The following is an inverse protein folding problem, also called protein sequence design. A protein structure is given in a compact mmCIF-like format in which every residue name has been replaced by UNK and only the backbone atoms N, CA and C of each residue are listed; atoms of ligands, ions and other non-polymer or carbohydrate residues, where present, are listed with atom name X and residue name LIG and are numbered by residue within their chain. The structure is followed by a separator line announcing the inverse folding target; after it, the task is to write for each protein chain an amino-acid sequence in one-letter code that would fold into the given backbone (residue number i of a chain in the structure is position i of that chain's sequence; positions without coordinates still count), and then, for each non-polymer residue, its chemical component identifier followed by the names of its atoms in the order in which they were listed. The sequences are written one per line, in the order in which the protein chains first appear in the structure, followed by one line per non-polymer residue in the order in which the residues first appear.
data_IF_010336195429
#
_entry.id   IF_010336195429
#
_cell.length_a   1.000
_cell.length_b   1.000
_cell.length_c   1.000
_cell.angle_alpha   90.00
_cell.angle_beta   90.00
_cell.angle_gamma   90.00
#
_symmetry.space_group_name_H-M   'P 1'
#
loop_
_entity.id
_entity.type
_entity.pdbx_description
1 polymer ?
#
# COMPACT_ATOMS: atom_id res chain seq x y z
N UNK A 1 -5.58 12.04 -22.32
CA UNK A 1 -4.99 10.78 -21.85
C UNK A 1 -6.07 10.39 -20.58
N UNK A 2 -6.55 9.54 -20.45
CA UNK A 2 -7.32 8.44 -19.40
C UNK A 2 -6.48 8.20 -18.10
N UNK A 3 -6.39 8.28 -17.36
CA UNK A 3 -5.51 7.86 -16.39
C UNK A 3 -5.63 7.20 -15.20
N UNK A 4 -5.02 6.14 -15.62
CA UNK A 4 -5.70 4.83 -14.41
C UNK A 4 -4.78 4.34 -13.50
N UNK A 5 -4.69 4.49 -12.33
CA UNK A 5 -4.38 3.65 -11.13
C UNK A 5 -3.95 2.17 -11.29
N UNK A 6 -3.50 1.46 -10.60
CA UNK A 6 -2.84 0.18 -10.61
C UNK A 6 -1.65 -0.05 -9.93
N UNK A 7 -1.28 -1.29 -9.19
CA UNK A 7 -0.36 -2.06 -8.66
C UNK A 7 1.04 -2.51 -9.48
N UNK A 8 1.81 -2.05 -9.11
CA UNK A 8 3.38 -1.94 -9.79
C UNK A 8 4.06 -3.46 -9.63
N UNK A 9 3.83 -3.53 -8.27
CA UNK A 9 4.91 -4.71 -7.67
C UNK A 9 3.98 -5.54 -6.61
N UNK A 10 4.15 -7.12 -6.11
CA UNK A 10 3.99 -7.98 -5.04
C UNK A 10 5.41 -7.93 -4.74
N UNK A 11 5.34 -8.20 -3.29
CA UNK A 11 6.75 -8.38 -2.54
C UNK A 11 6.42 -9.25 -1.45
N UNK A 12 6.73 -10.49 -1.37
CA UNK A 12 6.43 -11.19 -0.09
C UNK A 12 4.80 -11.24 0.33
N UNK A 13 4.15 -12.30 0.49
CA UNK A 13 3.01 -12.73 0.22
C UNK A 13 1.81 -11.58 1.21
N UNK A 14 2.50 -10.60 1.89
CA UNK A 14 1.76 -9.62 2.57
C UNK A 14 2.18 -7.65 2.45
N UNK A 15 2.83 -7.62 1.41
CA UNK A 15 3.05 -6.27 1.02
C UNK A 15 2.99 -6.08 -0.40
N UNK A 16 2.06 -4.77 -0.96
CA UNK A 16 1.45 -4.79 -2.51
C UNK A 16 2.45 -2.87 -2.40
N UNK A 17 2.68 -3.07 -3.65
CA UNK A 17 3.34 -1.35 -4.14
C UNK A 17 2.28 -1.44 -4.98
N UNK A 18 1.61 0.26 -4.25
CA UNK A 18 0.70 0.61 -5.42
C UNK A 18 1.29 2.38 -5.55
N UNK A 19 0.52 2.73 -7.32
CA UNK A 19 0.75 4.03 -7.63
C UNK A 19 -0.88 4.79 -7.29
N UNK A 20 -0.83 5.67 -6.24
CA UNK A 20 -2.05 6.37 -5.87
C UNK A 20 -2.10 7.92 -7.03
N UNK A 21 -3.45 8.73 -7.16
CA UNK A 21 -3.39 9.17 -7.84
C UNK A 21 -4.39 10.53 -7.07
N UNK A 22 -3.92 11.81 -6.90
CA UNK A 22 -5.16 12.59 -6.30
C UNK A 22 -5.90 12.03 -5.06
N UNK A 23 -5.34 11.18 -4.49
CA UNK A 23 -5.92 10.58 -2.96
C UNK A 23 -5.36 10.56 -2.24
N UNK A 24 -5.67 10.52 -0.46
CA UNK A 24 -5.10 10.55 0.66
C UNK A 24 -4.69 9.04 0.52
N UNK A 25 -3.46 8.32 1.78
CA UNK A 25 -3.55 7.18 1.28
C UNK A 25 -4.40 6.63 2.30
N UNK A 26 -4.77 7.13 3.30
CA UNK A 26 -5.28 6.50 4.46
C UNK A 26 -6.81 6.07 3.61
N UNK A 27 -7.41 6.60 2.57
CA UNK A 27 -8.61 6.47 1.85
C UNK A 27 -8.00 5.58 0.83
N UNK A 28 -6.82 4.92 0.23
CA UNK A 28 -6.44 4.07 -0.76
C UNK A 28 -6.38 2.39 0.29
N UNK A 29 -5.90 2.83 1.85
CA UNK A 29 -5.83 1.96 2.64
C UNK A 29 -7.30 1.24 2.97
N UNK A 30 -8.42 1.94 3.23
CA UNK A 30 -9.77 1.68 4.03
C UNK A 30 -10.43 0.91 2.51
N UNK A 31 -10.08 1.39 1.01
CA UNK A 31 -10.47 0.70 -0.13
C UNK A 31 -9.70 -0.78 -0.14
N UNK A 32 -8.65 -0.66 -0.23
CA UNK A 32 -7.89 -2.15 -0.27
C UNK A 32 -8.30 -2.99 0.91
N UNK A 33 -8.53 -2.74 2.21
CA UNK A 33 -9.27 -3.06 3.40
C UNK A 33 -10.66 -3.66 3.14
N UNK A 34 -11.40 -2.72 2.56
CA UNK A 34 -13.28 -3.23 1.98
C UNK A 34 -12.61 -4.56 1.01
N UNK A 35 -12.43 -4.00 -0.23
CA UNK A 35 -11.62 -5.29 -0.92
C UNK A 35 -11.26 -6.25 -0.71
N UNK A 36 -10.12 -6.57 0.26
CA UNK A 36 -9.54 -7.93 0.70
C UNK A 36 -10.80 -8.42 1.70
N UNK A 37 -11.31 -7.97 2.93
CA UNK A 37 -12.32 -7.84 3.47
C UNK A 37 -13.48 -8.98 2.67
N UNK A 38 -13.90 -8.54 1.50
CA UNK A 38 -14.93 -9.48 0.17
C UNK A 38 -14.36 -10.16 -0.02
N UNK A 39 -12.84 -10.49 -0.16
CA UNK A 39 -12.40 -11.42 -1.45
C UNK A 39 -12.13 -12.90 -0.17
N UNK A 40 -11.90 -12.28 0.98
CA UNK A 40 -11.37 -13.27 1.81
C UNK A 40 -12.47 -13.55 3.31
N UNK A 41 -13.79 -13.03 3.03
CA UNK A 41 -14.57 -13.41 3.68
C UNK A 41 -14.71 -13.41 5.29
N UNK A 42 -13.19 -11.96 5.62
CA UNK A 42 -12.90 -12.14 7.11
C UNK A 42 -12.36 -10.79 6.90
N UNK A 43 -12.44 -9.97 8.66
CA UNK A 43 -11.51 -8.47 8.47
C UNK A 43 -10.00 -8.37 8.94
N UNK A 44 -9.45 -7.76 7.30
CA UNK A 44 -8.30 -7.50 6.72
C UNK A 44 -7.97 -6.23 7.49
N UNK A 45 -6.77 -5.94 7.98
CA UNK A 45 -6.23 -4.99 8.25
C UNK A 45 -5.16 -4.40 8.14
N UNK A 46 -4.89 -3.48 7.60
CA UNK A 46 -3.59 -3.08 6.71
C UNK A 46 -3.30 -2.07 7.07
N UNK A 47 -1.98 -1.81 6.78
CA UNK A 47 -1.15 -0.30 7.17
C UNK A 47 -0.59 0.39 5.71
N UNK A 48 -0.51 1.60 5.87
CA UNK A 48 -0.24 2.03 3.97
C UNK A 48 0.98 3.13 4.58
N UNK A 49 1.97 2.86 3.87
CA UNK A 49 2.94 4.00 4.26
C UNK A 49 3.38 4.37 3.01
N UNK A 50 3.79 5.85 2.81
CA UNK A 50 4.43 6.47 1.63
C UNK A 50 6.06 5.81 1.38
N UNK A 51 6.32 5.95 0.21
CA UNK A 51 7.97 5.57 -0.13
C UNK A 51 8.80 6.25 0.61
N UNK A 52 8.25 7.28 0.60
CA UNK A 52 9.07 8.19 1.73
C UNK A 52 9.78 7.85 2.59
N UNK A 53 8.34 7.31 3.83
CA UNK A 53 8.57 6.85 4.92
C UNK A 53 9.48 5.51 4.79
N UNK A 54 8.88 4.12 3.64
CA UNK A 54 10.30 3.43 3.81
C UNK A 54 11.49 3.78 3.71
N UNK A 55 11.51 4.36 2.60
CA UNK A 55 13.33 4.91 2.49
C UNK A 55 13.97 5.80 4.32
N UNK A 56 12.96 6.38 4.89
CA UNK A 56 13.51 7.04 6.15
C UNK A 56 13.79 5.63 6.87
N UNK A 57 13.46 4.60 6.90
CA UNK A 57 13.69 3.26 8.10
C UNK A 57 14.29 2.69 7.19
N UNK A 58 14.52 2.20 6.00
CA UNK A 58 15.64 1.35 5.15
C UNK A 58 16.85 2.00 5.26
N UNK A 59 17.01 3.51 5.11
CA UNK A 59 18.23 4.34 5.31
C UNK A 59 18.81 4.37 6.70
N UNK A 60 17.86 3.96 7.35
CA UNK A 60 18.32 4.20 9.22
C UNK A 60 19.49 2.91 9.82
N UNK A 61 18.62 2.02 8.89
CA UNK A 61 19.04 0.58 9.49
C UNK A 61 20.47 -0.12 8.52
N UNK A 62 20.36 0.74 7.23
CA UNK A 62 22.04 0.22 6.83
C UNK A 62 23.20 1.29 7.11
N UNK A 63 23.26 2.05 8.57
CA UNK A 63 24.49 2.48 8.95
C UNK A 63 24.55 2.70 10.62
N UNK A 64 24.10 1.17 11.05
CA UNK A 64 24.69 0.74 12.42
C UNK A 64 25.26 -0.95 11.95
#
# INVERSE_FOLDING_TARGET
MKKTSGIERIHGTDNIVFRKRNMHYATVGQRLEEVLKEHFDREVHMTCRSMRTVEGLTKKEWVS
#
